data_IF_807101555214
#
_entry.id   IF_807101555214
#
_cell.length_a   1.000
_cell.length_b   1.000
_cell.length_c   1.000
_cell.angle_alpha   90.00
_cell.angle_beta   90.00
_cell.angle_gamma   90.00
#
_symmetry.space_group_name_H-M   'P 1'
#
loop_
_entity.id
_entity.type
_entity.pdbx_description
1 polymer ?
#
# COMPACT_ATOMS: atom_id res chain seq x y z
N UNK A 1 2.52 -0.64 5.82
CA UNK A 1 3.54 -1.11 5.22
C UNK A 1 4.11 -1.67 3.93
N UNK A 2 4.39 -1.24 3.29
CA UNK A 2 4.84 -1.63 1.80
C UNK A 2 6.76 -2.44 1.54
N UNK A 3 6.70 -3.39 1.43
CA UNK A 3 7.86 -3.83 2.05
C UNK A 3 8.99 -4.21 0.50
N UNK A 4 8.82 -3.20 -0.10
CA UNK A 4 9.05 -3.19 -1.64
C UNK A 4 10.65 -4.03 -1.83
N UNK A 5 11.72 -3.32 -1.17
CA UNK A 5 12.92 -4.22 -0.82
C UNK A 5 13.58 -4.61 -2.21
N UNK A 6 14.11 -5.84 -2.26
CA UNK A 6 14.66 -5.82 -3.82
C UNK A 6 13.59 -5.87 -4.87
N UNK A 7 12.25 -6.78 -4.58
CA UNK A 7 11.51 -6.65 -5.12
C UNK A 7 11.22 -5.54 -6.11
N UNK A 8 11.09 -4.15 -5.19
CA UNK A 8 10.95 -2.94 -6.09
C UNK A 8 12.03 -2.57 -7.06
N UNK A 9 13.58 -2.87 -6.98
CA UNK A 9 14.27 -2.52 -7.80
C UNK A 9 14.21 -4.11 -8.90
N UNK A 10 13.51 -4.87 -9.37
CA UNK A 10 13.65 -5.58 -10.19
C UNK A 10 12.24 -5.13 -10.94
N UNK A 11 10.95 -4.98 -10.56
CA UNK A 11 10.01 -4.96 -10.89
C UNK A 11 9.47 -3.45 -11.73
N UNK A 12 10.19 -2.44 -10.86
CA UNK A 12 9.20 -1.15 -10.75
C UNK A 12 10.49 0.02 -10.98
N UNK A 13 11.15 -0.12 -10.29
CA UNK A 13 12.46 1.43 -9.62
C UNK A 13 13.09 1.43 -11.21
N UNK A 14 13.55 0.53 -11.38
CA UNK A 14 14.76 0.33 -12.88
C UNK A 14 15.86 0.03 -11.50
N UNK A 15 16.68 -0.56 -11.93
CA UNK A 15 18.25 -1.23 -11.62
C UNK A 15 18.54 -2.40 -11.64
N UNK A 16 17.51 -3.17 -11.61
CA UNK A 16 17.89 -5.02 -11.51
C UNK A 16 19.44 -4.85 -12.42
N UNK A 17 20.21 -4.43 -13.17
CA UNK A 17 21.58 -4.44 -13.19
C UNK A 17 22.36 -3.87 -12.45
N UNK A 18 21.51 -3.37 -11.08
CA UNK A 18 22.70 -2.39 -10.48
C UNK A 18 22.88 -3.23 -9.01
N UNK A 19 24.19 -3.64 -9.16
CA UNK A 19 24.39 -4.59 -7.10
C UNK A 19 23.99 -3.52 -6.24
N UNK A 20 24.48 -2.19 -6.80
CA UNK A 20 24.43 -1.13 -5.52
C UNK A 20 22.67 -0.51 -5.24
N UNK A 21 21.96 -0.49 -6.37
CA UNK A 21 20.37 -0.71 -6.19
C UNK A 21 19.94 -1.63 -5.75
N UNK A 22 20.27 -3.09 -5.88
CA UNK A 22 20.04 -4.21 -5.15
C UNK A 22 20.20 -3.72 -4.08
N UNK A 23 21.46 -3.94 -3.00
CA UNK A 23 21.55 -3.44 -1.94
C UNK A 23 20.92 -2.48 -1.34
N UNK A 24 20.29 -1.47 -2.01
CA UNK A 24 19.68 -0.68 -1.53
C UNK A 24 18.21 -1.37 -0.61
N UNK A 25 17.88 -2.41 -1.70
CA UNK A 25 16.81 -3.32 -1.47
C UNK A 25 17.31 -4.00 -0.31
N UNK A 26 17.97 -4.90 -0.35
CA UNK A 26 18.70 -5.48 0.52
C UNK A 26 18.44 -4.79 2.27
N UNK A 27 19.16 -3.66 2.26
CA UNK A 27 18.69 -2.35 3.17
C UNK A 27 17.47 -2.55 3.86
N UNK A 28 16.45 -2.44 2.98
CA UNK A 28 15.00 -2.65 3.18
C UNK A 28 14.50 -3.99 3.86
N UNK A 29 15.08 -4.74 3.16
CA UNK A 29 14.66 -6.10 3.83
C UNK A 29 15.66 -6.59 4.65
N UNK A 30 16.77 -7.02 5.08
CA UNK A 30 17.67 -6.51 6.34
C UNK A 30 17.64 -6.04 7.65
N UNK A 31 17.72 -4.67 7.07
CA UNK A 31 18.14 -2.96 8.39
C UNK A 31 16.34 -2.26 8.52
N UNK A 32 15.97 -2.06 7.50
CA UNK A 32 14.64 -1.15 7.57
C UNK A 32 13.56 -1.86 8.18
N UNK A 33 13.51 -3.52 7.74
CA UNK A 33 12.23 -4.04 8.62
C UNK A 33 12.64 -4.19 9.98
N UNK A 34 13.57 -4.43 10.30
CA UNK A 34 14.29 -4.90 11.77
C UNK A 34 14.03 -3.06 12.15
N UNK A 35 14.11 -2.25 11.77
CA UNK A 35 13.89 -0.76 12.48
C UNK A 35 12.81 -0.18 13.01
N UNK A 36 12.09 -0.63 11.80
CA UNK A 36 10.22 -0.55 12.05
C UNK A 36 9.77 -1.36 12.87
N UNK A 37 10.28 -2.67 12.94
CA UNK A 37 9.44 -3.80 13.87
C UNK A 37 9.85 -2.91 15.16
N UNK A 38 10.99 -2.62 15.66
CA UNK A 38 11.25 -2.06 17.00
C UNK A 38 10.95 -0.56 17.62
N UNK A 39 10.83 0.00 15.94
CA UNK A 39 9.88 1.57 16.25
C UNK A 39 8.32 1.00 16.46
N UNK A 40 7.79 -0.08 15.88
CA UNK A 40 6.19 -0.49 15.87
C UNK A 40 5.83 -0.99 17.83
N UNK A 41 7.11 -1.71 17.96
CA UNK A 41 7.13 -2.26 18.90
C UNK A 41 6.94 -1.35 20.27
N UNK A 42 8.33 -0.48 20.30
CA UNK A 42 8.44 0.64 21.43
C UNK A 42 7.54 1.67 21.25
N UNK A 43 6.55 2.25 20.29
CA UNK A 43 5.40 3.15 20.65
C UNK A 43 4.18 1.76 20.67
N UNK A 44 3.59 0.89 20.39
CA UNK A 44 2.76 0.16 20.78
C UNK A 44 2.01 0.10 19.91
N UNK A 45 1.81 0.20 18.45
CA UNK A 45 1.52 0.18 17.26
C UNK A 45 1.30 -1.20 16.42
N UNK A 46 -0.29 -1.42 16.12
CA UNK A 46 -0.34 -2.52 15.41
C UNK A 46 -0.09 -1.85 13.73
N UNK A 47 0.21 -2.88 13.18
CA UNK A 47 0.36 -2.06 11.53
C UNK A 47 -0.11 -3.41 10.77
N UNK A 48 -0.42 -3.21 9.78
CA UNK A 48 -0.61 -4.04 8.44
C UNK A 48 0.98 -3.83 7.52
N UNK A 49 1.33 -5.18 6.88
CA UNK A 49 2.09 -5.46 6.03
C UNK A 49 1.71 -6.03 4.57
N UNK A 50 2.20 -5.14 3.80
CA UNK A 50 2.23 -5.43 2.20
C UNK A 50 3.63 -6.28 2.03
N UNK A 51 3.64 -7.42 1.86
CA UNK A 51 4.87 -8.37 1.51
C UNK A 51 4.89 -8.48 0.13
N UNK A 52 5.53 -8.16 -0.98
CA UNK A 52 5.73 -9.30 -1.96
C UNK A 52 6.16 -10.22 -2.11
N UNK A 53 5.16 -11.48 -2.72
CA UNK A 53 5.98 -12.73 -2.78
C UNK A 53 8.12 -12.93 -2.32
N UNK A 54 8.55 -12.25 -3.32
CA UNK A 54 9.82 -12.47 -3.62
C UNK A 54 10.36 -12.05 -2.27
N UNK A 55 10.20 -10.88 -1.76
CA UNK A 55 10.54 -10.19 -0.23
C UNK A 55 10.07 -10.88 0.96
N UNK A 56 9.38 -11.79 0.64
CA UNK A 56 9.08 -13.40 1.49
C UNK A 56 9.94 -14.33 1.68
N UNK A 57 10.13 -14.32 -0.12
CA UNK A 57 11.36 -15.78 -0.04
C UNK A 57 12.64 -14.93 0.28
N UNK A 58 12.62 -14.05 0.20
CA UNK A 58 14.59 -13.22 0.31
C UNK A 58 14.91 -12.91 1.98
N UNK A 59 13.53 -12.68 2.56
CA UNK A 59 14.21 -12.28 3.56
C UNK A 59 12.88 -12.78 4.77
N UNK A 60 13.25 -14.58 4.95
CA UNK A 60 11.63 -15.25 5.60
C UNK A 60 12.23 -15.04 6.88
N UNK A 61 13.12 -14.84 7.64
CA UNK A 61 13.35 -14.86 9.58
C UNK A 61 12.52 -12.84 9.33
N UNK A 62 12.85 -12.08 8.54
CA UNK A 62 11.85 -10.84 9.03
C UNK A 62 10.50 -10.91 8.58
N UNK A 63 10.26 -11.27 7.65
CA UNK A 63 8.45 -11.88 7.01
C UNK A 63 7.76 -12.42 8.51
N UNK A 64 8.61 -13.48 9.17
CA UNK A 64 8.46 -14.37 10.40
C UNK A 64 8.27 -13.36 11.69
N UNK A 65 9.55 -12.71 11.92
CA UNK A 65 9.25 -11.04 12.78
C UNK A 65 7.38 -10.89 12.82
N UNK A 66 7.49 -10.11 12.07
CA UNK A 66 6.60 -9.25 11.48
C UNK A 66 5.11 -10.44 11.68
N UNK A 67 4.88 -11.24 11.20
CA UNK A 67 3.96 -12.15 11.78
C UNK A 67 3.83 -12.82 13.54
N UNK A 68 5.03 -12.91 14.24
CA UNK A 68 5.50 -13.08 15.38
C UNK A 68 4.96 -11.92 16.22
N UNK A 69 5.22 -11.19 15.61
CA UNK A 69 4.78 -9.68 16.65
C UNK A 69 3.44 -8.97 16.27
N UNK A 70 2.21 -9.96 15.82
CA UNK A 70 1.31 -10.12 15.69
C UNK A 70 0.27 -8.69 14.83
N UNK A 71 1.86 -8.43 13.31
CA UNK A 71 0.86 -7.35 12.30
C UNK A 71 0.78 -8.50 11.75
N UNK A 72 -0.19 -7.52 11.04
CA UNK A 72 -1.43 -7.88 9.75
C UNK A 72 -0.33 -8.85 8.63
N UNK A 73 -0.29 -9.18 7.62
CA UNK A 73 0.39 -9.52 6.32
C UNK A 73 -0.49 -9.96 5.10
N UNK A 74 -0.87 -8.66 4.51
CA UNK A 74 -1.37 -8.66 3.09
C UNK A 74 -0.31 -8.91 2.13
N UNK A 75 -1.24 -8.96 0.69
CA UNK A 75 -0.36 -9.14 -0.85
C UNK A 75 -0.20 -7.98 -1.38
N UNK A 76 1.05 -8.06 -1.95
CA UNK A 76 1.64 -6.66 -2.57
C UNK A 76 2.36 -6.90 -3.78
N UNK A 77 1.46 -8.02 -5.05
CA UNK A 77 2.26 -9.04 -6.21
C UNK A 77 3.31 -9.85 -5.58
N UNK A 78 4.58 -10.24 -6.97
CA UNK A 78 5.64 -11.01 -6.43
C UNK A 78 7.12 -10.36 -6.35
N UNK A 79 7.14 -9.89 -7.73
CA UNK A 79 8.31 -9.07 -8.01
C UNK A 79 7.82 -7.46 -8.22
N UNK A 80 6.73 -7.06 -7.27
CA UNK A 80 6.70 -5.70 -7.08
C UNK A 80 5.87 -5.15 -8.80
N UNK A 81 5.66 -6.04 -9.70
CA UNK A 81 5.05 -6.09 -10.87
C UNK A 81 3.94 -5.27 -11.39
N UNK A 82 3.62 -4.63 -11.68
CA UNK A 82 2.55 -3.65 -12.48
C UNK A 82 1.69 -4.27 -12.62
N UNK A 83 0.40 -4.76 -12.13
CA UNK A 83 -0.65 -5.40 -12.50
C UNK A 83 -1.29 -4.83 -14.01
N UNK A 84 -0.97 -3.73 -14.46
CA UNK A 84 -1.77 -3.24 -16.06
C UNK A 84 -1.11 -3.86 -17.01
N UNK A 85 0.01 -4.36 -17.26
CA UNK A 85 1.31 -4.86 -17.62
C UNK A 85 0.73 -6.30 -18.12
N UNK A 86 0.11 -6.70 -16.75
CA UNK A 86 0.11 -8.51 -16.63
C UNK A 86 -1.25 -9.05 -17.80
N UNK A 87 -0.83 -10.51 -18.22
CA UNK A 87 -1.62 -11.42 -18.38
C UNK A 87 -2.86 -11.38 -17.63
N UNK A 88 -3.94 -11.64 -17.73
CA UNK A 88 -4.69 -12.25 -16.25
C UNK A 88 -4.25 -13.80 -15.95
N UNK A 89 -3.55 -14.79 -17.31
CA UNK A 89 -3.12 -16.00 -16.36
C UNK A 89 -2.14 -15.32 -15.90
N UNK A 90 -0.98 -14.39 -15.91
CA UNK A 90 0.28 -14.04 -14.92
C UNK A 90 -0.64 -13.33 -13.34
N UNK A 91 -1.20 -12.56 -13.75
CA UNK A 91 -2.02 -11.78 -12.52
C UNK A 91 -2.78 -12.82 -11.48
N UNK A 92 -3.30 -13.91 -12.22
CA UNK A 92 -4.02 -15.13 -11.53
C UNK A 92 -2.57 -15.97 -10.45
N UNK A 93 -1.88 -16.08 -11.20
CA UNK A 93 -0.19 -17.31 -11.00
C UNK A 93 0.24 -15.97 -9.89
N UNK A 94 0.76 -15.07 -9.79
CA UNK A 94 0.93 -13.77 -8.90
C UNK A 94 0.01 -13.98 -7.54
N UNK A 95 -1.19 -13.66 -7.41
CA UNK A 95 -2.37 -13.62 -6.38
C UNK A 95 -2.22 -15.51 -6.01
N UNK A 96 -1.56 -16.43 -6.42
CA UNK A 96 -1.81 -17.37 -6.08
C UNK A 96 -0.75 -18.05 -4.74
N UNK A 97 0.75 -17.41 -5.79
CA UNK A 97 2.16 -17.73 -5.47
C UNK A 97 1.77 -16.86 -4.04
N UNK A 98 1.00 -15.45 -3.91
CA UNK A 98 1.44 -14.68 -2.83
C UNK A 98 0.40 -15.49 -1.53
N UNK A 99 -0.67 -15.60 -2.36
CA UNK A 99 -1.61 -16.58 -1.06
C UNK A 99 -1.17 -17.75 -0.58
N UNK A 100 -0.27 -18.65 -1.08
CA UNK A 100 0.50 -19.76 -0.76
C UNK A 100 1.33 -19.08 0.41
N UNK A 101 2.37 -18.33 0.19
CA UNK A 101 3.17 -17.80 0.71
C UNK A 101 3.10 -17.29 1.98
N UNK A 102 2.13 -16.35 2.15
CA UNK A 102 1.34 -15.89 3.15
C UNK A 102 0.78 -16.61 3.96
N UNK A 103 0.01 -17.61 3.49
CA UNK A 103 -0.61 -18.79 4.24
C UNK A 103 0.01 -19.76 4.69
N UNK A 104 1.32 -20.10 4.16
CA UNK A 104 2.55 -20.82 5.04
C UNK A 104 3.23 -19.91 5.99
N UNK A 105 2.93 -18.61 5.93
CA UNK A 105 3.96 -17.83 6.80
C UNK A 105 3.13 -17.39 7.93
N UNK A 106 1.77 -17.13 8.07
CA UNK A 106 1.04 -16.75 8.76
C UNK A 106 -0.32 -17.90 9.36
N UNK A 107 -0.41 -18.85 8.72
CA UNK A 107 -1.55 -19.93 8.86
C UNK A 107 -3.04 -19.80 8.56
N UNK A 108 -2.89 -18.42 7.57
CA UNK A 108 -4.31 -18.24 7.12
C UNK A 108 -4.15 -17.15 5.57
N UNK A 109 -5.02 -17.47 5.02
CA UNK A 109 -4.57 -16.87 3.85
C UNK A 109 -4.93 -15.02 4.20
N UNK A 110 -4.07 -13.87 3.17
CA UNK A 110 -4.56 -12.55 3.36
C UNK A 110 -5.51 -12.46 2.52
N UNK A 111 -6.51 -11.49 3.86
CA UNK A 111 -7.05 -10.57 3.62
C UNK A 111 -6.82 -9.02 2.98
N UNK A 112 -6.20 -9.14 2.89
CA UNK A 112 -5.79 -7.76 2.25
C UNK A 112 -4.67 -7.51 1.10
N UNK A 113 -5.14 -6.54 0.24
CA UNK A 113 -4.19 -6.43 -0.73
C UNK A 113 -4.09 -5.26 -1.06
N UNK A 114 -2.45 -4.80 -1.53
CA UNK A 114 -2.15 -3.69 -2.21
C UNK A 114 -1.93 -3.62 -3.60
N UNK A 115 -1.89 -2.57 -4.65
CA UNK A 115 -1.24 -3.23 -5.81
C UNK A 115 -0.23 -2.53 -6.15
N UNK A 116 0.87 -2.75 -6.10
CA UNK A 116 2.28 -2.22 -6.70
C UNK A 116 2.11 -1.02 -7.52
N UNK A 117 2.40 -0.20 -6.86
CA UNK A 117 2.00 1.57 -7.47
C UNK A 117 0.76 2.02 -7.45
N UNK A 118 0.18 1.36 -6.86
CA UNK A 118 -1.17 1.46 -6.63
C UNK A 118 -1.68 1.31 -7.86
N UNK A 119 -1.36 0.63 -8.83
CA UNK A 119 -2.16 0.49 -10.21
C UNK A 119 -2.70 -0.75 -10.17
N UNK A 120 -3.85 -0.53 -10.68
CA UNK A 120 -4.32 -2.10 -10.61
C UNK A 120 -4.84 -2.32 -12.07
N UNK A 121 -4.89 -3.50 -12.49
CA UNK A 121 -5.48 -3.82 -14.02
C UNK A 121 -7.08 -3.77 -13.60
N UNK A 122 -7.95 -3.66 -14.96
CA UNK A 122 -9.34 -3.97 -15.28
C UNK A 122 -9.93 -4.90 -14.21
N UNK A 123 -8.89 -6.22 -14.35
CA UNK A 123 -9.47 -7.27 -13.55
C UNK A 123 -9.54 -7.70 -11.90
N UNK A 124 -8.34 -6.83 -11.87
CA UNK A 124 -7.85 -6.71 -10.90
C UNK A 124 -8.70 -7.25 -9.71
N UNK A 125 -9.70 -5.97 -9.09
CA UNK A 125 -10.54 -6.22 -8.06
C UNK A 125 -12.04 -7.74 -8.47
N UNK A 126 -12.04 -7.63 -9.53
CA UNK A 126 -12.46 -8.90 -9.85
C UNK A 126 -12.13 -10.09 -9.08
N UNK A 127 -10.80 -10.30 -9.51
CA UNK A 127 -10.14 -11.49 -9.37
C UNK A 127 -9.73 -11.30 -7.38
N UNK A 128 -9.48 -10.10 -6.90
CA UNK A 128 -9.51 -10.03 -5.54
C UNK A 128 -10.72 -10.70 -4.97
N UNK A 129 -11.59 -10.52 -5.33
CA UNK A 129 -13.04 -11.74 -4.88
C UNK A 129 -12.83 -12.62 -4.81
N UNK A 130 -13.12 -13.01 -6.32
CA UNK A 130 -12.99 -14.62 -7.14
C UNK A 130 -11.55 -15.34 -5.74
N UNK A 131 -10.84 -14.89 -5.38
CA UNK A 131 -9.56 -15.71 -4.26
C UNK A 131 -9.80 -14.92 -2.75
N UNK A 132 -10.97 -14.17 -2.43
CA UNK A 132 -11.47 -14.55 -1.40
C UNK A 132 -10.87 -13.07 -0.61
N UNK A 133 -10.53 -11.99 -1.12
CA UNK A 133 -9.42 -10.59 -0.35
C UNK A 133 -10.54 -10.43 0.27
N UNK A 134 -10.87 -9.44 1.07
CA UNK A 134 -12.28 -8.50 1.61
C UNK A 134 -11.90 -7.48 1.79
N UNK A 135 -10.50 -6.78 1.46
CA UNK A 135 -10.23 -5.55 1.32
C UNK A 135 -8.93 -5.07 0.69
N UNK A 136 -8.99 -4.00 0.08
CA UNK A 136 -8.05 -3.84 -0.94
C UNK A 136 -7.48 -1.66 -0.44
N UNK A 137 -6.43 -1.56 -0.87
CA UNK A 137 -5.79 -0.21 -0.58
C UNK A 137 -5.09 0.29 -1.75
N UNK A 138 -5.64 0.61 -3.00
CA UNK A 138 -5.16 0.78 -4.26
C UNK A 138 -5.41 1.90 -5.33
N UNK A 139 -6.99 2.19 -4.82
CA UNK A 139 -7.66 2.99 -5.40
C UNK A 139 -7.62 4.18 -4.53
N UNK A 140 -7.71 5.45 -5.34
CA UNK A 140 -7.64 7.26 -4.91
C UNK A 140 -8.94 7.27 -4.92
N UNK A 141 -9.86 7.17 -4.72
CA UNK A 141 -11.21 7.53 -5.24
C UNK A 141 -11.98 8.25 -4.09
N UNK A 142 -12.02 8.06 -2.71
CA UNK A 142 -12.82 8.87 -1.70
C UNK A 142 -12.01 9.28 -0.64
N UNK A 143 -10.70 9.49 -0.90
CA UNK A 143 -9.60 9.94 0.10
C UNK A 143 -9.81 9.34 1.29
N UNK A 144 -10.25 9.81 3.20
CA UNK A 144 -10.06 8.84 4.21
C UNK A 144 -11.17 8.63 4.53
N UNK A 145 -12.33 8.29 3.51
CA UNK A 145 -13.90 7.44 3.70
C UNK A 145 -13.49 6.05 2.86
N UNK A 146 -13.35 5.12 3.43
CA UNK A 146 -13.53 3.56 3.18
C UNK A 146 -15.14 3.54 2.35
N UNK A 147 -14.99 2.82 1.19
CA UNK A 147 -16.29 2.81 0.61
C UNK A 147 -16.14 1.26 -0.20
N UNK A 148 -17.19 0.52 -0.89
CA UNK A 148 -16.71 -0.35 -1.52
C UNK A 148 -16.52 -0.23 -3.10
N UNK A 149 -15.44 -1.02 -3.28
CA UNK A 149 -14.61 -1.01 -4.89
C UNK A 149 -16.04 -1.59 -6.08
N UNK A 150 -15.29 -0.69 -7.37
CA UNK A 150 -16.81 -1.05 -8.20
C UNK A 150 -15.88 -1.98 -9.49
N UNK A 151 -16.59 -2.75 -9.91
CA UNK A 151 -16.14 -3.49 -11.17
C UNK A 151 -16.60 -3.09 -12.40
N UNK A 152 -16.06 -2.75 -13.56
CA UNK A 152 -16.70 -2.72 -15.06
C UNK A 152 -16.71 -1.42 -15.20
N UNK A 153 -16.11 -0.38 -14.84
CA UNK A 153 -15.80 1.13 -14.91
C UNK A 153 -15.25 1.24 -16.22
N UNK A 154 -16.05 2.20 -17.44
CA UNK A 154 -15.55 2.53 -18.89
C UNK A 154 -15.70 3.78 -18.60
N UNK A 155 -14.34 4.13 -19.89
CA UNK A 155 -13.96 4.90 -20.39
C UNK A 155 -14.00 5.09 -21.80
N UNK A 156 -13.33 6.03 -22.43
CA UNK A 156 -13.22 6.12 -23.64
C UNK A 156 -11.46 7.12 -23.91
N UNK A 157 -11.12 6.52 -24.10
CA UNK A 157 -9.59 7.62 -24.49
C UNK A 157 -10.17 8.23 -25.76
N UNK A 158 -9.44 9.55 -25.62
CA UNK A 158 -9.53 10.58 -26.87
C UNK A 158 -8.27 9.82 -27.63
N UNK A 159 -9.19 9.85 -28.75
CA UNK A 159 -8.32 9.39 -30.20
C UNK A 159 -7.99 10.55 -31.15
N UNK A 160 -7.21 11.32 -31.02
CA UNK A 160 -6.96 12.86 -32.11
C UNK A 160 -7.25 12.51 -33.77
N UNK A 161 -6.89 11.48 -34.04
CA UNK A 161 -7.08 11.00 -35.55
C UNK A 161 -8.66 11.25 -35.88
N UNK A 162 -9.63 10.86 -34.75
CA UNK A 162 -10.92 10.17 -34.95
C UNK A 162 -11.79 11.30 -34.87
N UNK A 163 -12.84 11.36 -35.49
CA UNK A 163 -13.97 12.85 -34.65
C UNK A 163 -14.13 12.51 -33.91
N UNK A 164 -14.35 14.04 -32.98
CA UNK A 164 -14.19 13.96 -31.51
C UNK A 164 -15.53 13.98 -31.04
N UNK A 165 -16.86 13.55 -31.93
CA UNK A 165 -17.54 13.04 -30.76
C UNK A 165 -17.54 11.21 -30.80
N UNK A 166 -16.92 10.57 -31.66
CA UNK A 166 -16.43 8.94 -31.19
C UNK A 166 -16.29 8.89 -30.06
N UNK A 167 -14.82 9.76 -29.28
CA UNK A 167 -14.70 9.51 -28.16
C UNK A 167 -15.25 10.40 -26.78
N UNK A 168 -15.98 11.72 -26.77
CA UNK A 168 -16.37 12.31 -26.38
C UNK A 168 -17.51 11.50 -25.74
N UNK A 169 -17.25 11.19 -24.63
CA UNK A 169 -18.10 10.05 -23.84
C UNK A 169 -17.68 10.29 -22.39
N UNK A 170 -18.98 10.52 -21.00
CA UNK A 170 -18.56 10.35 -19.87
C UNK A 170 -18.03 9.14 -19.31
N UNK A 171 -17.55 8.63 -18.24
CA UNK A 171 -17.39 7.66 -17.76
C UNK A 171 -18.58 7.13 -17.11
N UNK A 172 -18.46 5.60 -17.95
CA UNK A 172 -19.68 4.78 -17.00
C UNK A 172 -19.31 4.08 -16.00
N UNK A 173 -20.19 4.25 -15.13
CA UNK A 173 -19.56 3.63 -13.89
C UNK A 173 -20.53 2.22 -13.57
N UNK A 174 -19.70 1.60 -13.30
CA UNK A 174 -19.66 -0.17 -13.39
C UNK A 174 -20.56 -0.40 -12.02
N UNK A 175 -20.79 -1.87 -11.75
CA UNK A 175 -21.22 -2.66 -10.41
C UNK A 175 -20.63 -2.07 -8.97
N UNK A 176 -21.08 -1.71 -7.88
CA UNK A 176 -20.10 -1.42 -6.60
C UNK A 176 -20.31 -3.09 -6.50
N UNK A 177 -19.36 -3.87 -5.72
CA UNK A 177 -18.99 -5.18 -4.98
C UNK A 177 -18.79 -5.29 -3.52
N UNK A 178 -18.70 -6.39 -3.12
CA UNK A 178 -18.17 -6.72 -1.62
C UNK A 178 -16.69 -6.79 -1.15
N UNK A 179 -15.91 -5.48 -1.83
CA UNK A 179 -14.63 -5.35 -1.76
C UNK A 179 -14.11 -3.87 -0.92
N UNK A 180 -13.77 -3.86 0.33
CA UNK A 180 -13.77 -2.60 1.16
C UNK A 180 -12.38 -2.19 0.08
N UNK A 181 -12.61 -1.05 0.13
CA UNK A 181 -11.27 -0.22 -0.33
C UNK A 181 -11.27 1.03 0.21
N UNK A 182 -10.04 1.26 0.87
CA UNK A 182 -9.47 2.06 1.85
C UNK A 182 -8.93 3.14 0.22
N UNK A 183 -8.64 4.34 0.86
CA UNK A 183 -7.95 5.05 -0.35
C UNK A 183 -6.33 5.14 -0.46
N UNK A 184 -5.75 4.81 -1.56
CA UNK A 184 -3.91 5.28 -1.80
C UNK A 184 -4.46 6.73 -1.29
N UNK A 185 -2.97 7.63 -1.12
CA UNK A 185 -3.11 8.91 -1.25
C UNK A 185 -1.37 8.71 -0.99
N UNK A 186 -1.07 9.12 -2.10
CA UNK A 186 0.73 9.86 -2.53
C UNK A 186 1.03 11.00 -1.45
N UNK A 187 0.46 11.61 -1.48
CA UNK A 187 0.66 12.83 -0.11
C UNK A 187 1.03 12.21 1.41
N UNK A 188 0.17 10.98 1.43
CA UNK A 188 0.35 10.32 2.93
C UNK A 188 1.51 8.74 2.53
N UNK A 189 2.34 9.07 1.61
CA UNK A 189 3.48 8.42 1.55
C UNK A 189 4.49 9.07 1.07
N UNK A 190 5.56 7.59 2.11
CA UNK A 190 7.50 8.35 2.42
C UNK A 190 8.12 8.28 0.85
N UNK A 191 7.59 7.33 0.10
CA UNK A 191 8.18 7.27 -1.02
C UNK A 191 8.71 8.00 -2.35
N UNK A 192 7.68 8.57 -2.41
CA UNK A 192 8.13 9.78 -3.75
C UNK A 192 8.78 11.12 -3.10
N UNK A 193 8.92 11.51 -1.65
CA UNK A 193 9.34 12.60 -1.69
C UNK A 193 10.39 12.58 -0.71
N UNK A 194 10.80 11.01 -0.31
CA UNK A 194 12.15 10.90 0.47
C UNK A 194 12.76 9.81 -0.39
N UNK A 195 12.46 8.89 -1.21
CA UNK A 195 13.28 8.27 -1.74
C UNK A 195 13.80 8.39 -2.94
N UNK A 196 15.03 8.66 -3.12
CA UNK A 196 15.93 8.60 -4.85
C UNK A 196 15.62 7.60 -5.61
N UNK A 197 15.21 7.66 -6.80
CA UNK A 197 15.38 6.59 -7.90
C UNK A 197 16.13 7.55 -9.01
N UNK A 198 16.75 7.01 -9.50
CA UNK A 198 17.92 7.11 -10.86
C UNK A 198 16.90 7.67 -11.81
N UNK A 199 16.24 6.40 -12.58
CA UNK A 199 15.25 6.18 -13.78
C UNK A 199 13.68 6.90 -13.27
N UNK A 200 13.58 7.62 -12.30
CA UNK A 200 12.31 7.85 -11.78
C UNK A 200 12.94 9.23 -12.10
N UNK A 201 11.83 9.90 -12.68
CA UNK A 201 12.10 11.51 -12.96
C UNK A 201 11.46 12.55 -11.72
N UNK A 202 10.31 11.93 -11.11
CA UNK A 202 9.58 12.43 -10.16
C UNK A 202 9.97 12.19 -8.62
N UNK A 203 10.82 11.15 -8.81
CA UNK A 203 11.52 10.60 -7.46
C UNK A 203 12.59 11.39 -6.98
N UNK A 204 12.05 12.67 -6.06
CA UNK A 204 13.84 14.01 -6.03
C UNK A 204 14.24 13.21 -4.87
N UNK A 205 13.71 12.71 -3.94
CA UNK A 205 14.69 11.79 -2.44
C UNK A 205 15.70 12.67 -1.83
N UNK A 206 15.25 13.93 -1.76
CA UNK A 206 16.37 14.63 -0.81
C UNK A 206 15.19 15.98 -0.24
N UNK A 207 13.80 15.62 0.38
CA UNK A 207 12.81 16.21 0.82
C UNK A 207 13.60 16.06 2.15
N UNK A 208 13.48 17.61 3.23
CA UNK A 208 13.75 17.13 4.72
C UNK A 208 12.68 16.51 5.29
N UNK A 209 12.35 14.98 5.80
CA UNK A 209 11.02 14.46 6.96
C UNK A 209 10.43 15.71 7.64
N UNK A 210 11.49 16.97 7.69
CA UNK A 210 10.33 18.18 9.13
C UNK A 210 9.35 18.56 8.08
N UNK A 211 9.78 18.71 7.02
CA UNK A 211 8.60 19.21 5.87
C UNK A 211 7.21 17.94 5.35
N UNK A 212 7.70 17.22 5.20
CA UNK A 212 7.02 16.02 5.19
C UNK A 212 6.04 15.34 6.41
N UNK A 213 6.32 15.57 7.75
CA UNK A 213 6.33 15.41 8.75
C UNK A 213 4.97 17.03 9.31
N UNK A 214 5.01 17.99 8.62
CA UNK A 214 4.11 19.39 8.68
C UNK A 214 3.18 18.93 7.63
N UNK A 215 3.32 18.74 6.76
CA UNK A 215 2.19 18.37 5.78
C UNK A 215 1.69 17.05 6.02
N UNK A 216 2.00 16.01 6.75
CA UNK A 216 1.13 14.87 7.00
C UNK A 216 0.25 15.66 8.85
N UNK A 217 1.21 16.11 9.33
CA UNK A 217 0.18 16.89 10.28
C UNK A 217 -1.28 17.35 9.98
N UNK A 218 -0.70 18.49 9.09
CA UNK A 218 -1.87 19.58 8.47
C UNK A 218 -3.56 18.55 8.03
N UNK A 219 -2.47 17.26 7.22
CA UNK A 219 -4.02 16.96 6.95
C UNK A 219 -4.65 15.63 7.83
N UNK A 220 -3.79 15.34 8.74
CA UNK A 220 -4.50 14.69 10.18
C UNK A 220 -5.39 15.74 10.65
N UNK A 221 -4.90 17.17 11.16
CA UNK A 221 -5.66 17.96 11.60
C UNK A 221 -6.80 18.14 11.10
N UNK A 222 -6.85 18.12 9.54
CA UNK A 222 -7.76 18.52 8.53
C UNK A 222 -9.01 17.53 9.14
N UNK A 223 -8.11 16.51 8.88
CA UNK A 223 -9.21 15.02 9.02
C UNK A 223 -10.09 14.98 10.28
N UNK A 224 -8.98 15.61 11.45
CA UNK A 224 -9.59 15.45 12.70
C UNK A 224 -10.65 16.19 13.51
N UNK A 225 -10.69 17.55 12.85
CA UNK A 225 -11.32 18.70 12.70
C UNK A 225 -12.53 18.94 12.21
N UNK A 226 -12.67 17.94 10.36
CA UNK A 226 -13.91 18.34 9.67
C UNK A 226 -14.21 17.13 9.60
N UNK A 227 -13.64 15.81 9.89
CA UNK A 227 -14.69 14.45 9.71
C UNK A 227 -15.03 13.61 10.64
N UNK A 228 -16.27 13.40 11.22
CA UNK A 228 -16.92 12.93 11.90
C UNK A 228 -16.73 11.39 12.41
N UNK A 229 -15.94 10.81 11.52
CA UNK A 229 -14.99 9.35 10.96
C UNK A 229 -14.57 8.83 9.79
N UNK A 230 -12.74 8.69 10.37
CA UNK A 230 -12.19 8.62 8.82
C UNK A 230 -11.20 7.38 9.31
N UNK A 231 -10.61 7.01 7.61
CA UNK A 231 -9.36 6.01 8.06
C UNK A 231 -8.15 7.25 7.48
N UNK A 232 -7.59 7.34 8.09
CA UNK A 232 -5.85 8.01 8.07
C UNK A 232 -4.68 7.06 7.84
N UNK A 233 -4.94 6.56 6.21
CA UNK A 233 -3.85 5.36 5.88
C UNK A 233 -2.49 5.78 5.26
N UNK A 234 -1.90 5.66 6.47
CA UNK A 234 -0.07 6.29 6.14
C UNK A 234 0.25 5.16 5.63
N UNK A 235 0.93 4.72 4.55
CA UNK A 235 2.22 4.73 3.37
C UNK A 235 3.48 4.82 3.91
N UNK A 236 3.93 3.43 4.72
CA UNK A 236 5.83 3.30 4.65
C UNK A 236 6.42 2.65 3.78
N UNK A 237 7.65 2.71 3.69
CA UNK A 237 8.49 1.90 2.74
C UNK A 237 10.11 1.64 3.76
N UNK A 238 10.32 0.31 4.15
CA UNK A 238 11.38 0.55 5.24
C UNK A 238 12.78 0.68 4.07
N UNK A 239 12.73 0.81 2.89
CA UNK A 239 13.49 1.14 2.14
C UNK A 239 13.92 3.02 2.49
N UNK A 240 12.82 3.82 2.87
CA UNK A 240 12.57 5.32 3.14
C UNK A 240 12.83 5.31 5.08
N UNK A 241 11.58 4.89 5.41
CA UNK A 241 11.15 4.54 6.95
C UNK A 241 12.38 4.12 8.00
N UNK A 242 13.30 2.75 7.09
CA UNK A 242 13.92 2.55 8.00
C UNK A 242 15.37 3.50 8.63
N UNK A 243 15.38 4.71 7.75
CA UNK A 243 16.47 5.91 7.48
C UNK A 243 15.90 6.52 9.13
N UNK A 244 17.43 6.51 9.89
CA UNK A 244 17.76 7.49 11.24
C UNK A 244 16.63 8.59 11.23
N UNK A 245 16.88 9.66 9.91
CA UNK A 245 16.30 10.64 10.12
C UNK A 245 14.33 10.78 9.81
N UNK A 246 14.29 9.69 9.43
CA UNK A 246 12.58 9.17 9.05
C UNK A 246 12.43 8.45 9.88
N UNK A 247 12.69 7.38 11.06
CA UNK A 247 12.69 6.77 12.14
C UNK A 247 11.98 7.93 13.12
N UNK A 248 13.41 9.01 13.30
CA UNK A 248 12.78 10.24 14.39
C UNK A 248 11.85 11.02 14.14
N UNK A 249 11.53 11.09 12.68
CA UNK A 249 10.10 12.00 12.68
C UNK A 249 9.00 11.08 12.42
N UNK A 250 8.84 10.04 12.23
CA UNK A 250 7.52 9.03 12.64
C UNK A 250 7.46 8.63 14.08
N UNK A 251 8.70 9.28 15.59
CA UNK A 251 8.15 8.78 16.35
C UNK A 251 6.96 10.31 16.89
N UNK A 252 7.65 10.95 16.01
CA UNK A 252 6.85 12.60 16.52
C UNK A 252 5.77 12.63 15.74
N UNK A 253 5.63 12.03 14.40
CA UNK A 253 4.23 11.92 14.19
C UNK A 253 3.64 11.26 14.78
N UNK A 254 4.03 9.90 15.24
CA UNK A 254 2.74 8.84 16.07
C UNK A 254 2.66 9.65 17.21
N UNK A 255 3.48 10.55 18.22
CA UNK A 255 3.18 10.50 19.42
C UNK A 255 2.22 11.84 19.13
N UNK A 256 2.52 12.73 18.58
CA UNK A 256 1.38 13.79 17.80
C UNK A 256 0.02 13.30 17.85
N UNK A 257 -0.05 12.44 17.02
CA UNK A 257 -1.30 11.29 16.50
C UNK A 257 -1.79 11.30 17.51
N UNK A 258 -1.04 10.04 18.63
CA UNK A 258 -1.97 9.89 19.92
C UNK A 258 -2.49 10.74 20.77
N UNK A 259 -2.12 11.88 20.57
CA UNK A 259 -2.52 13.15 21.97
C UNK A 259 -3.99 13.57 21.29
N UNK A 260 -4.46 12.72 20.70
CA UNK A 260 -5.92 13.14 20.06
C UNK A 260 -6.78 12.10 20.49
N UNK A 261 -7.51 12.72 20.97
CA UNK A 261 -9.15 11.61 21.56
C UNK A 261 -9.91 11.13 20.51
N UNK A 262 -10.04 9.60 20.61
CA UNK A 262 -10.98 9.13 19.60
C UNK A 262 -10.16 8.75 18.45
N UNK A 263 -8.73 8.84 18.69
CA UNK A 263 -7.87 8.62 17.27
C UNK A 263 -7.29 7.52 17.97
N UNK A 264 -7.20 5.94 16.93
CA UNK A 264 -6.72 4.86 17.50
C UNK A 264 -5.82 4.13 16.19
N UNK A 265 -4.64 3.58 16.61
CA UNK A 265 -3.57 2.67 15.19
C UNK A 265 -4.89 1.26 15.36
N UNK A 266 -5.01 0.97 13.88
CA UNK A 266 -5.22 -0.54 13.41
C UNK A 266 -4.72 -0.86 12.80
N UNK A 267 -5.12 -2.47 12.13
CA UNK A 267 -4.59 -3.05 11.21
C UNK A 267 -5.66 -2.62 10.27
N UNK A 268 -5.74 -2.96 8.86
CA UNK A 268 -6.26 -2.70 8.00
C UNK A 268 -7.72 -3.93 7.86
N UNK A 269 -7.51 -4.85 8.27
CA UNK A 269 -8.49 -5.90 8.53
C UNK A 269 -9.19 -5.25 9.59
N UNK A 270 -8.83 -5.20 10.68
CA UNK A 270 -9.81 -4.74 11.91
C UNK A 270 -10.29 -3.20 11.72
N UNK A 271 -9.91 -2.53 10.29
CA UNK A 271 -10.54 -1.27 9.91
C UNK A 271 -11.72 -1.87 9.02
N UNK A 272 -11.83 -2.56 7.94
CA UNK A 272 -12.26 -3.65 7.13
C UNK A 272 -13.39 -4.21 7.67
N UNK A 273 -13.29 -4.44 8.91
CA UNK A 273 -14.52 -5.50 9.81
C UNK A 273 -15.00 -4.45 10.23
N UNK A 274 -14.64 -3.24 10.92
CA UNK A 274 -15.31 -2.06 11.53
C UNK A 274 -16.23 -1.08 10.59
N UNK A 275 -15.76 -0.79 9.30
CA UNK A 275 -16.37 -0.24 8.41
C UNK A 275 -17.79 -1.48 7.68
N UNK A 276 -17.16 -2.40 7.74
CA UNK A 276 -18.63 -3.25 6.93
C UNK A 276 -19.66 -3.95 8.24
N UNK A 277 -19.22 -3.64 9.15
CA UNK A 277 -20.06 -3.75 10.81
C UNK A 277 -21.40 -2.51 10.38
N UNK A 278 -20.31 -1.39 10.36
CA UNK A 278 -21.31 -0.03 10.16
C UNK A 278 -21.90 0.27 9.19
N UNK A 279 -21.33 -0.13 7.85
CA UNK A 279 -21.89 -0.28 6.52
C UNK A 279 -21.93 -1.21 5.62
N UNK A 280 -23.01 -2.29 6.12
CA UNK A 280 -23.16 -3.75 5.66
C UNK A 280 -22.86 -3.88 3.96
N UNK A 281 -22.78 -4.51 3.29
CA UNK A 281 -22.75 -4.78 1.95
C UNK A 281 -24.50 -4.96 1.82
N UNK A 282 -25.33 -4.25 0.93
CA UNK A 282 -26.64 -4.41 0.53
C UNK A 282 -26.75 -4.95 -1.01
#
# INVERSE_FOLDING_TARGET
>A
MDVDAVAGWLGSYGGQDSPSDIQRGMFAGEVGMDRMLDLFERVDIPSSWFIPGHSIETFPDQARRVAEAGHEIGAHGYSHENPIALSETQERAILEKSIELIGALTGHPPRGYVAPWWEMSERTAALLLEYGFSYDHSQNYNDFSPFYARVGDRWVNPDYSEPAHTWMRPLERGRVVDLVEFCGNWYLDDLPPMMFIKQSPNSHGFVNPRDIEELWRDQFDWVYWEMGSAVFPLTLHPDVSGRPQVLLMLERFFEYVRGHEGVRFMRFEEAADAFRKRCPFS
#
